data_IF_415538444751
#
_entry.id   IF_415538444751
#
_cell.length_a   1.000
_cell.length_b   1.000
_cell.length_c   1.000
_cell.angle_alpha   90.00
_cell.angle_beta   90.00
_cell.angle_gamma   90.00
#
_symmetry.space_group_name_H-M   'P 1'
#
loop_
_entity.id
_entity.type
_entity.pdbx_description
1 polymer ?
#
# COMPACT_ATOMS: atom_id res chain seq x y z
N UNK A 1 -18.17 -0.96 4.62
CA UNK A 1 -18.49 -0.22 5.83
C UNK A 1 -20.29 -0.58 6.05
N UNK A 2 -20.48 -0.70 7.30
CA UNK A 2 -22.00 -0.87 7.73
C UNK A 2 -22.33 -0.09 8.61
N UNK A 3 -23.42 0.67 8.96
CA UNK A 3 -24.01 0.54 10.48
C UNK A 3 -24.46 -0.40 11.55
N UNK A 4 -23.81 0.02 12.19
CA UNK A 4 -24.12 -1.11 13.80
C UNK A 4 -25.65 -1.50 14.05
N UNK A 5 -26.38 -0.67 14.08
CA UNK A 5 -27.97 -0.51 13.77
C UNK A 5 -28.50 -1.14 13.11
N UNK A 6 -28.05 -1.69 12.06
CA UNK A 6 -28.24 -2.65 10.79
C UNK A 6 -27.92 -3.91 10.83
N UNK A 7 -27.27 -3.96 12.15
CA UNK A 7 -26.96 -5.54 12.49
C UNK A 7 -28.32 -6.56 13.57
N UNK A 8 -28.35 -7.45 12.93
CA UNK A 8 -29.79 -8.09 13.94
C UNK A 8 -29.37 -9.20 15.61
N UNK A 9 -29.24 -9.96 14.68
CA UNK A 9 -28.70 -10.88 15.45
C UNK A 9 -27.62 -11.49 15.41
N UNK A 10 -26.92 -11.55 16.31
CA UNK A 10 -25.67 -12.69 16.68
C UNK A 10 -25.49 -13.90 16.13
N UNK A 11 -24.92 -14.50 14.81
CA UNK A 11 -24.84 -15.90 14.55
C UNK A 11 -23.80 -16.83 15.08
N UNK A 12 -22.68 -16.07 15.21
CA UNK A 12 -21.58 -16.72 15.54
C UNK A 12 -20.07 -15.71 15.84
N UNK A 13 -19.35 -16.63 16.28
CA UNK A 13 -17.82 -15.64 15.92
C UNK A 13 -16.62 -17.03 15.45
N UNK A 14 -16.11 -16.22 14.17
CA UNK A 14 -14.55 -17.33 13.89
C UNK A 14 -13.52 -17.62 14.99
N UNK A 15 -12.81 -18.16 15.14
CA UNK A 15 -11.53 -18.14 16.07
C UNK A 15 -10.29 -19.30 15.24
N UNK A 16 -10.72 -19.95 14.37
CA UNK A 16 -9.59 -20.78 13.31
C UNK A 16 -8.73 -19.60 12.67
N UNK A 17 -7.58 -19.78 13.45
CA UNK A 17 -6.64 -19.08 12.90
C UNK A 17 -6.53 -19.13 11.40
N UNK A 18 -5.97 -20.37 10.93
CA UNK A 18 -6.26 -20.60 9.38
C UNK A 18 -7.16 -19.56 8.36
N UNK A 19 -8.44 -19.66 8.76
CA UNK A 19 -9.63 -18.59 8.16
C UNK A 19 -9.41 -17.54 8.30
N UNK A 20 -9.13 -16.69 9.77
CA UNK A 20 -8.44 -15.39 9.64
C UNK A 20 -7.50 -15.73 9.01
N UNK A 21 -6.59 -16.07 8.61
CA UNK A 21 -5.44 -15.78 7.69
C UNK A 21 -6.23 -15.92 5.64
N UNK A 22 -6.81 -16.66 5.45
CA UNK A 22 -7.69 -16.44 4.13
C UNK A 22 -8.01 -15.62 4.02
N UNK A 23 -9.22 -15.08 5.50
CA UNK A 23 -10.36 -13.93 5.16
C UNK A 23 -9.61 -12.53 4.62
N UNK A 24 -7.90 -12.47 5.39
CA UNK A 24 -7.87 -11.61 5.32
C UNK A 24 -6.71 -11.11 4.10
N UNK A 25 -6.27 -12.58 3.89
CA UNK A 25 -5.53 -13.00 2.16
C UNK A 25 -6.55 -12.11 1.14
N UNK A 26 -7.72 -12.70 1.40
CA UNK A 26 -8.73 -12.42 0.25
C UNK A 26 -8.88 -10.57 0.34
N UNK A 27 -9.37 -10.17 1.33
CA UNK A 27 -9.58 -9.05 1.46
C UNK A 27 -8.64 -8.04 0.86
N UNK A 28 -6.92 -8.65 1.23
CA UNK A 28 -6.00 -7.83 0.69
C UNK A 28 -5.65 -8.17 -0.78
N UNK A 29 -5.99 -8.74 -1.18
CA UNK A 29 -6.54 -9.01 -2.81
C UNK A 29 -7.42 -8.57 -3.23
N UNK A 30 -8.19 -8.52 -3.02
CA UNK A 30 -9.81 -8.41 -3.67
C UNK A 30 -9.04 -6.27 -3.53
N UNK A 31 -8.87 -5.77 -3.03
CA UNK A 31 -8.78 -4.19 -2.44
C UNK A 31 -7.22 -4.20 -3.13
N UNK A 32 -6.45 -4.77 -3.80
CA UNK A 32 -5.09 -4.76 -4.57
C UNK A 32 -4.51 -4.41 -3.47
N UNK A 33 -3.97 -4.84 -2.12
CA UNK A 33 -3.08 -4.09 -0.95
C UNK A 33 -2.25 -5.72 -0.79
N UNK A 34 -2.39 -6.77 -1.49
CA UNK A 34 -1.58 -7.95 -1.56
C UNK A 34 -0.59 -7.81 -2.67
N UNK A 35 0.92 -7.93 -1.92
CA UNK A 35 2.25 -7.99 -2.20
C UNK A 35 2.64 -8.99 -2.66
N UNK A 36 2.32 -9.54 -4.07
CA UNK A 36 2.79 -10.33 -4.74
C UNK A 36 4.81 -10.68 -5.13
N UNK A 37 4.79 -9.24 -4.41
CA UNK A 37 6.49 -9.60 -4.52
C UNK A 37 7.00 -9.10 -3.47
N UNK A 38 7.74 -9.36 -2.53
CA UNK A 38 8.35 -8.98 -1.47
C UNK A 38 9.69 -8.63 -1.60
N UNK A 39 10.45 -9.48 -2.54
CA UNK A 39 11.75 -8.91 -3.42
C UNK A 39 11.69 -7.28 -4.07
N UNK A 40 10.85 -6.90 -4.25
CA UNK A 40 10.77 -5.40 -4.35
C UNK A 40 10.44 -4.22 -3.31
N UNK A 41 11.92 -4.12 -2.56
CA UNK A 41 12.05 -3.51 -2.06
C UNK A 41 12.72 -1.67 -2.65
N UNK A 42 11.20 -1.55 -2.71
CA UNK A 42 11.13 -0.30 -3.30
C UNK A 42 11.67 1.04 -2.47
N UNK A 43 11.62 2.19 -3.25
CA UNK A 43 11.98 3.38 -2.16
C UNK A 43 10.98 4.11 -1.53
N UNK A 44 11.33 3.97 -0.16
CA UNK A 44 9.98 4.46 0.57
C UNK A 44 10.46 5.82 0.48
N UNK A 45 9.09 7.13 -0.16
CA UNK A 45 9.84 8.28 -0.14
C UNK A 45 8.29 9.30 0.43
N UNK A 46 8.60 10.20 1.33
CA UNK A 46 7.53 11.06 1.95
C UNK A 46 7.15 12.49 0.50
N UNK A 47 6.00 12.08 -0.19
CA UNK A 47 5.79 12.69 -1.62
C UNK A 47 4.70 13.67 -0.66
N UNK A 48 4.77 14.79 -1.27
CA UNK A 48 3.72 15.79 -1.30
C UNK A 48 2.92 15.61 -3.21
N UNK A 49 1.62 16.13 -2.78
CA UNK A 49 0.36 15.91 -3.91
C UNK A 49 1.26 16.37 -4.97
N UNK A 50 2.14 17.47 -5.37
CA UNK A 50 3.31 17.82 -5.86
C UNK A 50 3.91 17.67 -6.72
N UNK A 51 4.61 16.75 -6.04
CA UNK A 51 6.25 15.95 -6.01
C UNK A 51 5.57 14.36 -6.70
N UNK A 52 4.54 14.04 -5.98
CA UNK A 52 3.98 12.67 -5.64
C UNK A 52 3.39 12.47 -7.17
N UNK A 53 2.98 13.82 -8.22
CA UNK A 53 2.57 13.87 -9.25
C UNK A 53 3.69 13.31 -10.61
N UNK A 54 5.09 14.44 -10.18
CA UNK A 54 5.81 14.06 -10.96
C UNK A 54 6.20 12.57 -11.45
N UNK A 55 6.20 11.70 -10.59
CA UNK A 55 6.51 10.18 -10.45
C UNK A 55 5.24 9.60 -11.35
N UNK A 56 3.70 9.92 -11.08
CA UNK A 56 3.15 9.61 -11.99
C UNK A 56 2.94 9.25 -13.16
N UNK A 57 3.62 11.03 -13.90
CA UNK A 57 3.83 11.24 -14.94
C UNK A 57 5.16 10.53 -15.93
N UNK A 58 5.66 10.13 -15.04
CA UNK A 58 7.45 9.30 -15.33
C UNK A 58 6.46 7.12 -15.69
N UNK A 59 6.40 7.09 -16.54
CA UNK A 59 5.70 5.56 -16.69
C UNK A 59 6.62 4.56 -16.41
N UNK A 60 8.02 5.13 -16.35
CA UNK A 60 8.99 4.19 -15.71
C UNK A 60 9.28 3.76 -14.07
N UNK A 61 8.57 4.71 -13.55
CA UNK A 61 8.03 4.66 -11.85
C UNK A 61 6.53 3.87 -11.75
N UNK A 62 6.40 2.76 -10.76
CA UNK A 62 5.33 2.63 -10.12
C UNK A 62 5.22 3.18 -8.62
N UNK A 63 4.27 3.89 -8.19
CA UNK A 63 3.77 4.68 -6.97
C UNK A 63 2.68 3.51 -6.64
N UNK A 64 2.85 3.40 -5.06
CA UNK A 64 1.70 3.02 -4.02
C UNK A 64 2.03 3.62 -2.66
N UNK A 65 0.85 3.82 -2.47
CA UNK A 65 0.71 4.40 -0.54
C UNK A 65 1.42 3.19 0.14
N UNK A 66 2.13 3.64 0.89
CA UNK A 66 3.15 2.96 2.29
C UNK A 66 2.05 2.52 3.06
N UNK A 67 0.94 3.34 3.98
CA UNK A 67 0.13 3.12 4.50
C UNK A 67 -1.33 4.09 3.91
N UNK A 68 -2.57 2.99 3.60
CA UNK A 68 -3.84 4.23 3.27
C UNK A 68 -4.29 4.74 4.52
N UNK A 69 -4.08 4.13 5.65
CA UNK A 69 -4.57 4.91 6.90
C UNK A 69 -3.65 5.55 7.76
N UNK A 70 -2.62 5.81 7.27
CA UNK A 70 -1.66 6.99 7.99
C UNK A 70 -2.22 8.03 8.89
N UNK A 71 -2.65 8.60 9.31
CA UNK A 71 -3.59 9.80 10.27
C UNK A 71 -2.57 11.08 10.07
N UNK A 72 -1.66 10.86 10.09
CA UNK A 72 -0.93 12.30 9.77
C UNK A 72 0.55 12.20 8.50
N UNK A 73 0.68 13.51 8.16
CA UNK A 73 1.82 14.31 6.90
C UNK A 73 2.90 14.28 7.35
N UNK A 74 3.78 13.63 7.08
CA UNK A 74 5.05 14.00 7.01
C UNK A 74 5.67 14.98 6.28
N UNK A 75 6.87 15.30 6.36
CA UNK A 75 7.38 16.22 5.46
C UNK A 75 7.90 15.38 4.49
N UNK A 76 7.73 16.48 3.38
CA UNK A 76 8.18 15.61 1.73
C UNK A 76 9.29 15.78 1.56
N UNK A 77 10.31 14.68 0.78
CA UNK A 77 11.77 14.85 0.95
C UNK A 77 12.13 15.79 0.05
N UNK A 78 11.35 16.45 -1.30
CA UNK A 78 12.08 17.10 -2.30
C UNK A 78 11.34 18.66 -2.36
N UNK A 79 10.19 18.84 -1.28
CA UNK A 79 10.11 20.24 -1.14
C UNK A 79 9.65 20.91 0.22
N UNK A 80 9.85 19.68 1.51
CA UNK A 80 9.58 20.12 2.68
C UNK A 80 8.40 20.54 3.25
N UNK A 81 6.98 20.52 1.94
CA UNK A 81 5.87 20.58 2.19
C UNK A 81 5.16 19.31 2.95
N UNK A 82 3.92 19.41 3.35
CA UNK A 82 3.38 17.97 3.72
C UNK A 82 3.14 17.09 3.34
N UNK A 83 3.30 15.69 3.39
CA UNK A 83 3.42 14.91 2.15
C UNK A 83 2.72 13.84 3.16
N UNK A 84 3.04 12.40 2.15
CA UNK A 84 2.55 11.13 3.02
C UNK A 84 3.23 10.27 2.59
N UNK A 85 3.71 9.11 3.00
CA UNK A 85 4.50 8.07 2.45
C UNK A 85 3.85 6.73 1.43
N UNK A 86 4.92 7.15 0.40
CA UNK A 86 4.92 5.89 -0.59
C UNK A 86 5.98 5.03 -0.81
N UNK A 87 5.53 3.85 -1.54
CA UNK A 87 6.69 3.08 -1.82
C UNK A 87 6.72 3.44 -3.44
N UNK A 88 7.85 3.64 -4.18
CA UNK A 88 8.24 3.72 -5.32
C UNK A 88 9.19 2.93 -5.84
N UNK A 89 8.61 2.44 -6.86
CA UNK A 89 9.71 1.41 -7.72
C UNK A 89 10.15 1.96 -9.06
N UNK A 90 11.33 1.78 -9.46
CA UNK A 90 11.68 1.89 -10.53
C UNK A 90 11.92 0.71 -11.74
N UNK A 91 11.07 0.61 -12.52
CA UNK A 91 11.17 -0.63 -13.25
C UNK A 91 11.99 -0.92 -13.73
N UNK A 92 12.99 0.50 -14.23
CA UNK A 92 14.85 0.37 -14.39
C UNK A 92 15.21 -0.90 -14.11
N UNK A 93 15.18 -0.88 -12.60
CA UNK A 93 16.48 -1.54 -11.66
C UNK A 93 15.66 -2.63 -11.13
N UNK A 94 14.23 -3.06 -11.56
CA UNK A 94 13.70 -4.30 -10.97
C UNK A 94 14.24 -5.19 -12.14
N UNK A 95 14.70 -5.31 -12.87
CA UNK A 95 15.20 -5.83 -13.75
C UNK A 95 17.21 -6.18 -14.25
N UNK A 96 17.49 -5.91 -12.38
CA UNK A 96 19.06 -5.82 -12.24
C UNK A 96 19.47 -7.51 -11.48
N UNK A 97 18.43 -8.11 -11.30
CA UNK A 97 18.36 -8.91 -10.09
C UNK A 97 18.67 -10.65 -10.77
N UNK A 98 19.02 -11.06 -11.87
CA UNK A 98 19.74 -11.92 -12.23
C UNK A 98 20.59 -11.99 -13.43
N UNK A 99 22.02 -12.04 -12.50
CA UNK A 99 22.91 -11.73 -13.94
C UNK A 99 24.26 -12.04 -12.72
N UNK A 100 24.30 -13.12 -12.36
CA UNK A 100 25.86 -13.87 -12.77
C UNK A 100 24.97 -15.61 -11.71
#
# INVERSE_FOLDING_TARGET
TVNKDDLTEYIGFVDDERLWRQINAALKKTFGLWLYNTDRIGDIRCLCPKCLKDYFRNPNYIVRRLDPFQKSKGTCDKCNDRGWDYIVYDKRTSFKGKGV
#
